data_IF_755500907971
#
_entry.id   IF_755500907971
#
_cell.length_a   1.000
_cell.length_b   1.000
_cell.length_c   1.000
_cell.angle_alpha   90.00
_cell.angle_beta   90.00
_cell.angle_gamma   90.00
#
_symmetry.space_group_name_H-M   'P 1'
#
loop_
_entity.id
_entity.type
_entity.pdbx_description
1 polymer ?
#
# COMPACT_ATOMS: atom_id res chain seq x y z
N UNK A 1 -10.76 -18.68 -7.41
CA UNK A 1 -11.10 -17.40 -8.05
C UNK A 1 -11.17 -16.63 -6.52
N UNK A 2 -10.21 -15.94 -6.25
CA UNK A 2 -10.05 -15.15 -5.45
C UNK A 2 -10.34 -13.93 -5.07
N UNK A 3 -11.29 -13.78 -3.72
CA UNK A 3 -12.48 -12.89 -3.94
C UNK A 3 -11.60 -11.14 -4.19
N UNK A 4 -12.15 -10.25 -4.82
CA UNK A 4 -11.55 -9.24 -5.27
C UNK A 4 -11.83 -8.51 -3.84
N UNK A 5 -10.77 -7.79 -3.22
CA UNK A 5 -10.95 -7.18 -1.97
C UNK A 5 -12.46 -6.00 -2.06
N UNK A 6 -13.44 -6.01 -0.94
CA UNK A 6 -14.18 -5.66 -0.67
C UNK A 6 -13.71 -4.52 0.37
N UNK A 7 -13.38 -3.21 -0.04
CA UNK A 7 -13.83 -2.01 1.14
C UNK A 7 -12.34 -1.37 0.96
N UNK A 8 -12.85 -0.49 0.16
CA UNK A 8 -12.20 1.59 0.24
C UNK A 8 -13.59 2.17 1.22
N UNK A 9 -12.88 2.90 1.86
CA UNK A 9 -13.66 3.40 2.87
C UNK A 9 -14.22 3.39 4.18
N UNK A 10 -15.12 3.84 4.71
CA UNK A 10 -15.54 4.00 5.95
C UNK A 10 -16.53 2.12 6.38
N UNK A 11 -15.87 1.57 6.16
CA UNK A 11 -16.41 0.35 6.29
C UNK A 11 -16.21 -0.37 7.78
N UNK A 12 -16.68 -1.02 8.18
CA UNK A 12 -16.77 -1.63 9.27
C UNK A 12 -15.78 -2.36 9.44
N UNK A 13 -14.16 -2.06 9.92
CA UNK A 13 -12.95 -3.00 10.01
C UNK A 13 -13.53 -4.61 10.65
N UNK A 14 -12.62 -5.67 9.30
CA UNK A 14 -12.66 -6.70 9.67
C UNK A 14 -12.14 -7.01 11.44
N UNK A 15 -12.85 -7.43 12.46
CA UNK A 15 -12.74 -7.80 13.57
C UNK A 15 -11.93 -9.28 13.58
N UNK A 16 -11.07 -9.16 13.74
CA UNK A 16 -9.91 -10.94 13.96
C UNK A 16 -8.97 -10.80 13.95
N UNK A 17 -7.99 -11.97 14.59
CA UNK A 17 -6.52 -11.78 14.35
C UNK A 17 -6.06 -12.40 13.18
N UNK A 18 -5.16 -11.64 12.78
CA UNK A 18 -4.71 -11.30 11.42
C UNK A 18 -5.07 -10.71 10.47
N UNK A 19 -5.52 -9.78 10.70
CA UNK A 19 -6.86 -9.08 9.50
C UNK A 19 -5.17 -7.43 9.48
N UNK A 20 -4.65 -7.12 8.34
CA UNK A 20 -3.36 -6.26 7.95
C UNK A 20 -4.49 -4.97 7.96
N UNK A 21 -4.41 -3.62 8.35
CA UNK A 21 -4.79 -2.67 7.81
C UNK A 21 -4.10 -1.47 7.72
N UNK A 22 -4.32 -0.22 7.18
CA UNK A 22 -3.16 0.26 6.99
C UNK A 22 -4.33 2.17 7.11
N UNK A 23 -4.36 3.06 7.44
CA UNK A 23 -5.33 4.31 7.40
C UNK A 23 -3.92 4.96 6.34
N UNK A 24 -4.67 5.34 5.11
CA UNK A 24 -4.47 6.63 4.28
C UNK A 24 -4.63 7.66 3.73
N UNK A 25 -3.60 8.46 4.01
CA UNK A 25 -3.89 10.37 3.50
C UNK A 25 -2.92 10.20 2.19
N UNK A 26 -3.80 11.64 1.53
CA UNK A 26 -3.63 11.96 0.05
C UNK A 26 -3.64 13.78 0.62
N UNK A 27 -2.30 13.92 0.35
CA UNK A 27 -2.30 15.61 0.68
C UNK A 27 -2.88 16.15 1.54
N UNK A 28 -3.12 15.50 3.35
CA UNK A 28 -3.86 15.34 4.16
C UNK A 28 -5.36 15.18 4.45
N UNK A 29 -6.10 14.34 2.96
CA UNK A 29 -7.09 14.04 3.10
C UNK A 29 -7.13 12.84 3.23
N UNK A 30 -7.98 12.04 4.34
CA UNK A 30 -8.43 10.55 4.51
C UNK A 30 -9.03 10.09 3.32
N UNK A 31 -8.61 9.37 2.51
CA UNK A 31 -8.92 8.24 1.93
C UNK A 31 -9.48 7.09 2.77
N UNK A 32 -9.20 7.24 3.45
CA UNK A 32 -9.75 6.16 4.83
C UNK A 32 -9.01 4.34 5.16
N UNK A 33 -9.54 3.49 5.32
CA UNK A 33 -9.03 2.59 6.10
C UNK A 33 -8.72 1.45 5.07
N UNK A 34 -8.10 0.92 4.49
CA UNK A 34 -7.34 -0.01 3.77
C UNK A 34 -7.29 -1.97 5.04
N UNK A 35 -7.90 -2.35 4.38
CA UNK A 35 -7.46 -4.02 4.74
C UNK A 35 -7.57 -5.00 4.22
N UNK A 36 -7.03 -5.97 4.60
CA UNK A 36 -7.23 -7.20 3.79
C UNK A 36 -7.60 -8.64 4.35
N UNK A 37 -8.28 -9.42 3.91
CA UNK A 37 -9.43 -10.43 4.84
C UNK A 37 -8.20 -11.60 4.27
N UNK A 38 -7.90 -11.87 5.72
CA UNK A 38 -7.28 -13.34 6.14
C UNK A 38 -5.79 -12.88 5.96
N UNK A 39 -4.94 -14.02 6.64
CA UNK A 39 -4.56 -13.59 7.89
C UNK A 39 -3.31 -14.31 8.05
N UNK A 40 -2.07 -14.20 8.13
CA UNK A 40 -0.73 -14.90 8.79
C UNK A 40 -0.14 -15.98 7.64
N UNK A 41 0.90 -15.31 6.87
CA UNK A 41 1.51 -16.04 5.88
C UNK A 41 1.03 -17.08 5.13
N UNK A 42 0.31 -16.90 4.59
CA UNK A 42 -0.72 -17.90 3.72
C UNK A 42 -0.76 -17.49 1.92
N UNK A 43 -0.52 -18.47 1.34
CA UNK A 43 -0.65 -18.39 0.09
C UNK A 43 -1.60 -17.65 -0.47
N UNK A 44 -2.11 -16.85 -1.91
CA UNK A 44 -2.58 -16.40 -1.98
C UNK A 44 -3.38 -15.28 -1.65
N UNK A 45 -2.94 -14.30 -1.04
CA UNK A 45 -3.60 -13.27 -0.18
C UNK A 45 -3.12 -11.86 -0.29
N UNK A 46 -3.99 -10.95 -0.87
CA UNK A 46 -3.52 -9.42 -1.19
C UNK A 46 -3.45 -8.79 -0.12
N UNK A 47 -2.91 -8.14 -0.04
CA UNK A 47 -1.75 -7.08 1.49
C UNK A 47 -2.40 -5.43 1.37
N UNK A 48 -2.90 -5.03 2.57
CA UNK A 48 -3.23 -3.93 2.49
C UNK A 48 -3.08 -2.79 1.63
N UNK A 49 -1.44 -2.95 1.50
CA UNK A 49 -0.99 -1.78 0.55
C UNK A 49 -0.93 -2.08 -0.73
N UNK A 50 -1.68 -3.52 -1.36
CA UNK A 50 -1.91 -3.28 -2.72
C UNK A 50 -3.09 -2.93 -2.96
N UNK A 51 -4.36 -2.36 -2.26
CA UNK A 51 -5.30 -1.82 -2.02
C UNK A 51 -5.22 -0.56 -2.01
N UNK A 52 -3.85 0.25 -1.58
CA UNK A 52 -3.89 1.08 -1.78
C UNK A 52 -3.28 1.89 -3.44
N UNK A 53 -2.30 0.86 -3.68
CA UNK A 53 -1.70 0.87 -4.94
C UNK A 53 -2.66 0.54 -6.14
N UNK A 54 -4.08 0.04 -5.97
CA UNK A 54 -5.18 0.05 -6.75
C UNK A 54 -5.89 1.10 -6.76
N UNK A 55 -5.84 1.77 -5.48
CA UNK A 55 -6.64 2.71 -5.39
C UNK A 55 -6.19 4.36 -6.16
N UNK A 56 -5.00 4.21 -5.48
CA UNK A 56 -3.62 5.31 -6.28
C UNK A 56 -3.87 5.45 -7.66
N UNK A 57 -3.94 4.27 -8.68
CA UNK A 57 -3.71 3.81 -9.60
C UNK A 57 -4.96 4.37 -10.65
N UNK A 58 -6.18 4.13 -9.51
CA UNK A 58 -7.78 4.33 -10.47
C UNK A 58 -7.76 5.76 -10.25
N UNK A 59 -7.19 6.07 -9.12
CA UNK A 59 -7.01 8.32 -9.10
C UNK A 59 -6.35 8.26 -10.22
N UNK A 60 -5.41 8.23 -10.34
CA UNK A 60 -4.27 8.57 -11.79
C UNK A 60 -5.05 8.48 -12.47
N UNK A 61 -5.64 7.07 -12.99
CA UNK A 61 -6.01 6.83 -14.30
C UNK A 61 -7.98 7.56 -14.46
N UNK A 62 -7.92 8.05 -13.45
CA UNK A 62 -9.40 8.33 -13.36
C UNK A 62 -10.49 7.50 -13.98
N UNK A 63 -10.36 6.41 -12.99
CA UNK A 63 -11.15 5.62 -13.69
C UNK A 63 -12.53 5.63 -12.04
N UNK A 64 -13.53 5.74 -12.84
CA UNK A 64 -14.27 6.09 -11.82
C UNK A 64 -15.27 5.27 -11.17
N UNK A 65 -14.36 4.07 -10.76
CA UNK A 65 -14.82 2.81 -10.20
C UNK A 65 -15.17 2.51 -8.60
N UNK A 66 -14.37 3.06 -8.16
CA UNK A 66 -14.55 3.16 -6.61
C UNK A 66 -15.41 4.43 -6.04
N UNK A 67 -16.05 4.16 -5.37
CA UNK A 67 -17.03 4.91 -4.52
C UNK A 67 -16.05 5.71 -3.61
N UNK A 68 -15.77 6.82 -4.07
CA UNK A 68 -15.38 8.36 -3.08
C UNK A 68 -16.34 8.70 -2.46
N UNK A 69 -15.82 9.18 -1.25
CA UNK A 69 -17.09 10.02 -0.56
C UNK A 69 -17.05 11.40 -1.28
N UNK A 70 -18.63 11.71 -1.53
CA UNK A 70 -18.53 13.08 -2.34
C UNK A 70 -17.62 14.17 -2.02
N UNK A 71 -17.35 14.66 -1.01
CA UNK A 71 -15.90 15.46 -0.95
C UNK A 71 -14.84 15.02 -1.86
N UNK A 72 -14.69 13.71 -2.06
CA UNK A 72 -13.15 13.48 -2.48
C UNK A 72 -12.98 13.74 -4.26
N UNK A 73 -14.18 13.57 -4.82
CA UNK A 73 -14.43 13.65 -6.07
C UNK A 73 -13.90 14.55 -6.85
N UNK A 74 -14.43 15.89 -6.22
CA UNK A 74 -13.57 17.50 -6.29
C UNK A 74 -12.01 17.17 -6.06
N UNK A 75 -11.73 17.07 -4.93
CA UNK A 75 -10.02 16.82 -5.30
C UNK A 75 -9.48 15.83 -5.55
N UNK A 76 -10.04 14.82 -6.49
CA UNK A 76 -8.88 14.30 -7.55
C UNK A 76 -8.85 14.71 -8.71
N UNK A 77 -9.67 15.68 -9.15
CA UNK A 77 -9.64 16.43 -10.16
C UNK A 77 -8.53 17.27 -9.65
N UNK A 78 -8.33 17.90 -8.64
CA UNK A 78 -7.35 18.82 -7.67
C UNK A 78 -6.13 17.79 -7.89
N UNK A 79 -6.10 17.08 -7.02
CA UNK A 79 -4.67 15.87 -7.10
C UNK A 79 -4.27 15.85 -8.53
N UNK A 80 -4.95 15.37 -9.33
CA UNK A 80 -4.73 15.25 -10.93
C UNK A 80 -4.07 16.58 -10.93
N UNK A 81 -3.96 17.61 -10.90
CA UNK A 81 -4.03 18.64 -11.61
C UNK A 81 -3.07 19.47 -10.47
N UNK A 82 -2.63 19.34 -9.70
CA UNK A 82 -1.58 19.25 -8.79
C UNK A 82 -0.03 18.80 -8.90
N UNK A 83 1.20 19.74 -9.14
CA UNK A 83 2.62 18.78 -9.62
C UNK A 83 3.35 18.51 -8.46
N UNK A 84 2.52 18.00 -7.15
CA UNK A 84 2.84 17.76 -5.75
C UNK A 84 2.27 16.57 -4.85
N UNK A 85 2.26 16.15 -4.93
CA UNK A 85 0.91 14.78 -3.89
C UNK A 85 2.03 14.03 -2.84
N UNK A 86 1.19 13.97 -1.70
CA UNK A 86 2.00 13.88 -0.57
C UNK A 86 1.19 12.63 0.00
N UNK A 87 0.57 11.30 -0.46
CA UNK A 87 0.33 10.06 0.47
C UNK A 87 1.16 9.27 1.64
N UNK A 88 0.46 9.32 2.73
CA UNK A 88 1.02 8.50 3.79
C UNK A 88 0.28 7.78 4.08
N UNK A 89 1.30 6.42 4.84
CA UNK A 89 0.90 4.83 4.80
C UNK A 89 0.64 4.67 6.25
N UNK A 90 -0.12 5.24 7.26
CA UNK A 90 -0.11 4.84 8.65
C UNK A 90 -0.75 3.56 9.49
N UNK A 91 -0.21 3.70 10.65
CA UNK A 91 -1.00 2.27 11.24
C UNK A 91 -0.72 1.07 10.35
N UNK A 92 0.20 0.62 9.67
CA UNK A 92 0.72 -0.13 8.91
C UNK A 92 0.94 -1.49 9.97
N UNK A 93 0.04 -2.64 10.39
CA UNK A 93 1.23 -3.54 11.19
C UNK A 93 2.36 -4.08 11.15
N UNK A 94 2.66 -4.13 9.88
CA UNK A 94 4.10 -4.70 9.61
C UNK A 94 5.04 -4.41 8.27
N UNK A 95 6.05 -3.70 8.20
CA UNK A 95 6.70 -3.33 6.89
C UNK A 95 6.28 -4.25 5.87
N UNK A 96 6.29 -3.44 4.38
CA UNK A 96 6.01 -3.77 3.07
C UNK A 96 6.60 -4.96 3.22
N UNK A 97 6.23 -6.37 2.37
CA UNK A 97 7.13 -7.57 1.86
C UNK A 97 7.77 -7.15 0.78
N UNK A 98 8.68 -7.60 0.02
CA UNK A 98 9.11 -7.99 -0.79
C UNK A 98 9.19 -9.23 -1.68
N UNK A 99 9.61 -9.57 -2.69
CA UNK A 99 9.33 -10.20 -3.59
C UNK A 99 11.28 -10.58 -4.18
N UNK A 100 11.71 -9.73 -3.99
CA UNK A 100 13.18 -8.92 -4.91
C UNK A 100 13.86 -9.87 -4.13
N UNK A 101 13.69 -9.82 -2.56
CA UNK A 101 14.63 -10.28 -1.71
C UNK A 101 14.67 -11.38 -0.87
N UNK A 102 13.03 -11.80 -1.11
CA UNK A 102 13.43 -13.59 -1.23
C UNK A 102 11.55 -13.54 -1.70
N UNK A 103 11.46 -14.67 -2.73
CA UNK A 103 9.91 -14.80 -3.49
C UNK A 103 9.48 -15.56 -2.13
N UNK A 104 10.02 -16.09 -1.22
CA UNK A 104 9.17 -16.85 -0.43
C UNK A 104 8.64 -15.61 0.91
N UNK A 105 8.87 -14.38 0.76
CA UNK A 105 8.47 -13.28 1.83
C UNK A 105 7.05 -12.55 1.64
N UNK A 106 7.11 -12.76 -0.05
CA UNK A 106 5.74 -12.55 -0.31
C UNK A 106 3.95 -14.05 -0.85
N UNK A 107 3.62 -14.23 -0.09
CA UNK A 107 2.41 -14.70 0.26
C UNK A 107 1.20 -14.60 -1.41
N UNK A 108 1.69 -14.04 -2.23
CA UNK A 108 0.60 -13.12 -3.22
C UNK A 108 1.06 -14.36 -4.30
N UNK A 109 -0.43 -14.28 -5.01
CA UNK A 109 -0.40 -15.29 -6.46
C UNK A 109 0.41 -14.69 -7.72
N UNK A 110 0.51 -13.51 -7.51
CA UNK A 110 1.13 -12.11 -8.87
C UNK A 110 2.62 -12.23 -8.45
N UNK A 111 3.64 -13.02 -7.11
CA UNK A 111 4.23 -12.52 -6.76
C UNK A 111 5.52 -11.60 -6.80
N UNK A 112 4.45 -10.09 -6.88
CA UNK A 112 5.15 -8.87 -6.50
C UNK A 112 4.48 -8.34 -5.16
N UNK A 113 6.03 -8.20 -4.63
CA UNK A 113 6.13 -7.79 -3.42
C UNK A 113 5.33 -6.01 -3.10
N UNK A 114 4.86 -5.63 -1.98
CA UNK A 114 4.37 -4.73 -1.57
C UNK A 114 5.13 -3.43 -2.07
N UNK A 115 6.99 -3.38 -1.68
CA UNK A 115 7.49 -2.78 -1.82
C UNK A 115 8.06 -2.48 -3.11
N UNK A 116 7.99 -3.62 -4.28
CA UNK A 116 8.28 -3.26 -5.54
C UNK A 116 6.76 -2.44 -6.14
N UNK A 117 5.48 -2.76 -5.71
CA UNK A 117 4.27 -1.91 -6.51
C UNK A 117 4.67 -0.82 -5.43
N UNK A 118 4.82 -0.58 -4.72
CA UNK A 118 4.89 1.28 -3.92
C UNK A 118 5.73 2.01 -4.91
N UNK A 119 6.81 1.12 -5.28
CA UNK A 119 8.26 2.06 -5.80
C UNK A 119 7.81 2.02 -7.54
N UNK A 120 6.87 1.34 -8.16
CA UNK A 120 6.24 1.43 -9.36
C UNK A 120 4.88 2.32 -9.02
N UNK A 121 4.32 2.76 -8.47
CA UNK A 121 3.17 3.77 -8.27
C UNK A 121 3.74 5.11 -8.35
N UNK A 122 5.24 5.38 -7.38
CA UNK A 122 5.27 6.25 -7.47
C UNK A 122 6.29 6.97 -8.69
N UNK A 123 6.78 6.05 -9.08
CA UNK A 123 7.67 5.69 -10.66
C UNK A 123 6.18 6.38 -11.91
N UNK A 124 4.81 5.65 -11.73
CA UNK A 124 4.20 5.89 -12.71
C UNK A 124 3.43 6.99 -12.50
N UNK A 125 3.62 7.67 -11.12
CA UNK A 125 2.79 9.23 -11.13
C UNK A 125 3.74 10.25 -11.65
N UNK A 126 4.52 10.37 -11.21
CA UNK A 126 5.86 10.96 -11.82
C UNK A 126 6.44 10.63 -13.48
N UNK A 127 6.05 9.93 -13.93
CA UNK A 127 5.62 9.77 -15.49
C UNK A 127 4.92 10.56 -16.13
N UNK A 128 3.74 10.04 -15.69
CA UNK A 128 2.48 11.20 -15.60
C UNK A 128 2.66 12.82 -15.50
N UNK A 129 3.95 12.92 -15.08
CA UNK A 129 3.98 14.99 -15.01
C UNK A 129 3.47 15.07 -13.27
N UNK A 130 3.32 14.10 -12.61
CA UNK A 130 2.84 14.39 -11.18
C UNK A 130 4.16 14.04 -9.59
N UNK A 131 4.35 15.10 -9.46
CA UNK A 131 5.22 14.02 -8.60
C UNK A 131 4.02 13.76 -7.25
N UNK A 132 4.89 12.26 -6.59
CA UNK A 132 4.44 11.66 -5.56
C UNK A 132 5.31 11.34 -4.68
N UNK A 133 5.41 11.72 -3.23
CA UNK A 133 5.64 11.77 -2.49
C UNK A 133 5.03 10.84 -1.21
N UNK A 134 5.85 9.25 -0.93
CA UNK A 134 5.45 8.45 -0.11
C UNK A 134 5.89 7.96 0.97
N UNK A 135 5.48 8.78 2.03
CA UNK A 135 5.63 7.90 3.72
C UNK A 135 4.76 6.75 4.63
N UNK A 136 5.63 6.30 4.79
CA UNK A 136 5.28 4.85 5.50
C UNK A 136 5.43 5.08 7.49
N UNK A 137 4.19 4.62 7.66
CA UNK A 137 4.49 4.17 9.33
C UNK A 137 4.36 2.89 9.31
N UNK A 138 5.12 1.82 9.96
CA UNK A 138 4.66 0.80 10.43
C UNK A 138 4.93 0.03 12.32
N UNK A 139 4.62 -0.50 12.70
CA UNK A 139 4.54 -0.85 14.07
C UNK A 139 5.84 -1.75 14.25
N UNK A 140 5.47 -3.04 13.19
CA UNK A 140 7.16 -3.59 13.26
C UNK A 140 7.60 -4.19 11.68
N UNK A 141 9.03 -4.33 11.92
CA UNK A 141 9.38 -5.26 10.33
C UNK A 141 8.79 -7.15 10.12
N UNK A 142 8.09 -6.97 9.19
CA UNK A 142 7.39 -8.50 8.54
C UNK A 142 8.16 -9.25 8.43
N UNK A 143 8.26 -9.81 9.24
CA UNK A 143 8.81 -11.31 9.61
C UNK A 143 8.29 -12.49 9.51
N UNK A 144 7.74 -13.21 8.10
CA UNK A 144 7.28 -14.81 8.22
C UNK A 144 8.15 -15.56 8.55
N UNK A 145 7.49 -16.77 9.05
CA UNK A 145 8.26 -17.90 9.41
C UNK A 145 9.18 -18.64 9.06
N UNK A 146 10.13 -17.99 7.98
CA UNK A 146 11.13 -18.34 7.17
C UNK A 146 12.40 -17.84 7.51
N UNK A 147 13.82 -18.91 7.22
CA UNK A 147 14.82 -18.52 7.06
C UNK A 147 15.14 -16.77 6.27
N UNK A 148 15.74 -16.23 6.84
CA UNK A 148 16.27 -15.01 6.23
C UNK A 148 15.29 -13.79 6.26
N UNK A 149 14.17 -14.06 6.82
CA UNK A 149 12.77 -13.20 6.56
C UNK A 149 13.50 -11.70 7.09
N UNK A 150 14.05 -11.37 8.20
CA UNK A 150 14.52 -10.09 8.88
C UNK A 150 15.35 -9.49 8.04
N UNK A 151 16.23 -10.09 7.39
CA UNK A 151 17.17 -9.41 6.54
C UNK A 151 16.45 -8.96 5.18
N UNK A 152 15.89 -9.97 4.79
CA UNK A 152 14.95 -9.70 3.30
C UNK A 152 13.88 -8.46 3.56
N UNK A 153 13.57 -8.32 4.73
CA UNK A 153 12.23 -7.16 5.39
C UNK A 153 13.50 -5.98 5.31
N UNK A 154 14.53 -5.99 5.59
CA UNK A 154 15.62 -4.73 5.86
C UNK A 154 15.75 -4.59 4.81
N UNK A 155 16.58 -5.03 4.13
CA UNK A 155 16.42 -4.53 2.32
C UNK A 155 15.48 -4.31 1.42
N UNK A 156 14.34 -4.65 2.01
CA UNK A 156 13.02 -4.16 1.74
C UNK A 156 12.66 -2.73 1.83
N UNK A 157 12.93 -1.95 3.34
CA UNK A 157 12.85 -1.14 3.62
C UNK A 157 14.13 0.02 3.09
N UNK A 158 15.08 -0.66 2.84
CA UNK A 158 16.31 0.05 2.08
C UNK A 158 15.60 0.20 1.05
N UNK A 159 15.38 -0.32 -0.01
CA UNK A 159 14.97 -0.26 -1.34
C UNK A 159 14.08 0.91 -1.48
N UNK A 160 12.68 0.73 -0.67
CA UNK A 160 12.07 1.95 -0.36
C UNK A 160 12.57 3.01 -0.07
N UNK A 161 13.24 3.39 0.83
CA UNK A 161 14.43 4.73 1.05
C UNK A 161 15.00 5.12 -0.23
N UNK A 162 15.46 3.95 -1.00
CA UNK A 162 16.46 4.11 -1.95
C UNK A 162 15.63 4.38 -3.33
N UNK A 163 14.61 4.40 -3.13
CA UNK A 163 13.67 4.71 -4.07
C UNK A 163 12.97 6.37 -3.70
N UNK A 164 13.35 6.75 -2.51
CA UNK A 164 12.77 8.14 -2.01
C UNK A 164 11.55 8.07 -1.16
N UNK A 165 10.91 6.74 -1.00
CA UNK A 165 9.93 6.78 -0.15
C UNK A 165 10.45 6.28 1.50
N UNK A 166 9.84 7.24 2.10
CA UNK A 166 10.23 7.88 3.52
C UNK A 166 9.47 6.42 4.37
N UNK A 167 10.19 5.50 4.89
CA UNK A 167 10.02 4.52 6.10
C UNK A 167 10.42 4.56 7.30
N UNK A 168 9.27 4.35 8.41
CA UNK A 168 9.68 4.26 10.21
C UNK A 168 8.90 3.25 10.38
N UNK A 169 9.63 2.24 10.89
CA UNK A 169 9.56 1.09 11.62
C UNK A 169 9.80 0.93 12.88
N UNK A 170 8.49 0.58 13.99
CA UNK A 170 9.05 0.40 15.14
C UNK A 170 8.26 1.26 16.18
#
# INVERSE_FOLDING_TARGET
>A
MCKKLDGFGNAKLPTGYGTVSCKVTLNGHELGVCWSKQTTYCDGTEHAEDAVCDHMQSILFGLDGFQMPEGVVADIRHVRTHGNNELEITELTASPCSSSTNPKTSSKPDTVGCTERLIELKNMWESDGYKLTISIEADHLYQPRIRGAKAASVEAAKALIAAGISIKVG
#
